data_IF_304221589413
#
_entry.id   IF_304221589413
#
_cell.length_a   1.000
_cell.length_b   1.000
_cell.length_c   1.000
_cell.angle_alpha   90.00
_cell.angle_beta   90.00
_cell.angle_gamma   90.00
#
_symmetry.space_group_name_H-M   'P 1'
#
loop_
_entity.id
_entity.type
_entity.pdbx_description
1 polymer ?
#
# COMPACT_ATOMS: atom_id res chain seq x y z
N UNK A 1 -0.58 -11.42 -54.29
CA UNK A 1 0.60 -12.20 -53.09
C UNK A 1 1.01 -11.18 -52.40
N UNK A 2 0.86 -11.09 -51.20
CA UNK A 2 1.06 -10.47 -49.95
C UNK A 2 2.88 -10.25 -50.08
N UNK A 3 3.57 -9.61 -49.48
CA UNK A 3 4.84 -9.16 -49.25
C UNK A 3 5.18 -9.59 -47.66
N UNK A 4 5.95 -10.55 -47.54
CA UNK A 4 6.12 -11.51 -46.31
C UNK A 4 6.49 -10.30 -45.44
N UNK A 5 6.94 -9.51 -45.74
CA UNK A 5 7.79 -8.09 -45.04
C UNK A 5 6.44 -7.36 -44.59
N UNK A 6 5.25 -7.34 -45.06
CA UNK A 6 4.33 -7.06 -44.89
C UNK A 6 3.35 -7.59 -43.32
N UNK A 7 3.51 -8.95 -43.76
CA UNK A 7 2.99 -9.97 -43.05
C UNK A 7 3.82 -9.90 -41.71
N UNK A 8 5.28 -9.92 -41.54
CA UNK A 8 5.78 -9.83 -40.33
C UNK A 8 6.01 -8.63 -39.51
N UNK A 9 5.57 -7.52 -40.15
CA UNK A 9 5.22 -6.13 -39.45
C UNK A 9 4.04 -6.35 -38.93
N UNK A 10 2.81 -6.70 -39.25
CA UNK A 10 1.54 -6.54 -38.80
C UNK A 10 1.39 -8.31 -37.70
N UNK A 11 2.45 -9.21 -37.85
CA UNK A 11 2.75 -9.95 -36.79
C UNK A 11 3.09 -9.18 -35.36
N UNK A 12 4.15 -8.42 -35.47
CA UNK A 12 4.94 -7.27 -34.70
C UNK A 12 4.09 -6.69 -34.38
N UNK A 13 3.52 -5.61 -34.84
CA UNK A 13 2.63 -5.26 -34.55
C UNK A 13 1.27 -5.33 -33.84
N UNK A 14 0.54 -6.82 -34.26
CA UNK A 14 0.05 -7.49 -33.51
C UNK A 14 0.23 -8.10 -32.44
N UNK A 15 2.00 -8.62 -32.45
CA UNK A 15 1.90 -9.08 -31.09
C UNK A 15 2.37 -7.58 -29.78
N UNK A 16 2.92 -6.34 -30.49
CA UNK A 16 2.75 -5.15 -29.65
C UNK A 16 1.29 -4.82 -28.97
N UNK A 17 0.20 -5.15 -30.14
CA UNK A 17 -0.75 -4.55 -29.54
C UNK A 17 -0.99 -5.63 -28.07
N UNK A 18 -0.86 -7.23 -28.80
CA UNK A 18 -1.24 -8.08 -27.56
C UNK A 18 -0.59 -7.27 -26.19
N UNK A 19 0.38 -7.33 -26.29
CA UNK A 19 1.32 -7.32 -25.04
C UNK A 19 1.03 -5.76 -24.37
N UNK A 20 -0.22 -5.18 -25.15
CA UNK A 20 -0.53 -3.66 -24.76
C UNK A 20 -1.95 -3.76 -24.40
N UNK A 21 -2.85 -4.92 -24.99
CA UNK A 21 -4.32 -5.03 -24.61
C UNK A 21 -4.56 -5.40 -23.41
N UNK A 22 -3.55 -6.43 -22.96
CA UNK A 22 -3.65 -7.40 -21.91
C UNK A 22 -3.92 -7.02 -20.44
N UNK A 23 -2.98 -5.73 -20.35
CA UNK A 23 -3.17 -5.13 -19.08
C UNK A 23 -3.93 -3.15 -19.53
N UNK A 24 -4.69 -3.46 -20.16
CA UNK A 24 -5.73 -2.61 -19.71
C UNK A 24 -6.83 -2.86 -18.61
N UNK A 25 -5.96 -2.83 -17.68
CA UNK A 25 -6.43 -3.03 -16.12
C UNK A 25 -7.59 -1.44 -15.98
N UNK A 26 -8.65 -2.38 -16.20
CA UNK A 26 -10.03 -1.65 -16.15
C UNK A 26 -10.01 -0.92 -14.58
N UNK A 27 -10.03 0.44 -14.60
CA UNK A 27 -10.10 1.58 -12.92
C UNK A 27 -11.40 0.73 -12.77
N UNK A 28 -11.19 -0.56 -12.04
CA UNK A 28 -12.30 -0.99 -11.05
C UNK A 28 -11.38 -0.78 -9.92
N UNK A 29 -11.64 0.19 -9.03
CA UNK A 29 -11.11 0.00 -7.34
C UNK A 29 -11.58 -1.45 -6.83
N UNK A 30 -10.81 -2.03 -6.34
CA UNK A 30 -11.45 -3.30 -5.87
C UNK A 30 -11.52 -2.90 -4.33
N UNK A 31 -12.98 -4.00 -3.72
CA UNK A 31 -12.95 -3.87 -2.10
C UNK A 31 -12.48 -5.01 -1.72
N UNK A 32 -11.70 -4.88 -1.12
CA UNK A 32 -11.43 -6.10 0.25
C UNK A 32 -12.37 -6.22 1.54
N UNK A 33 -12.79 -7.03 2.00
CA UNK A 33 -13.54 -7.03 3.29
C UNK A 33 -12.74 -7.93 4.49
N UNK A 34 -12.61 -7.32 5.51
CA UNK A 34 -11.88 -7.75 6.47
C UNK A 34 -12.74 -7.82 7.84
N UNK A 35 -12.90 -8.67 8.71
CA UNK A 35 -13.95 -8.95 9.24
C UNK A 35 -12.95 -9.10 10.90
N UNK A 36 -12.78 -8.41 11.37
CA UNK A 36 -11.92 -8.43 12.55
C UNK A 36 -12.58 -8.61 13.75
N UNK A 37 -12.22 -9.75 14.21
CA UNK A 37 -12.62 -10.73 15.37
C UNK A 37 -11.73 -11.51 15.82
N UNK A 38 -11.99 -11.89 17.23
CA UNK A 38 -11.14 -13.67 17.25
C UNK A 38 -11.97 -14.94 16.85
N UNK A 39 -12.89 -14.69 16.32
CA UNK A 39 -13.52 -16.15 15.94
C UNK A 39 -13.38 -16.36 14.52
N UNK A 40 -12.34 -15.07 14.01
CA UNK A 40 -12.23 -15.62 12.21
C UNK A 40 -10.94 -16.37 11.97
N UNK A 41 -10.88 -17.28 11.53
CA UNK A 41 -9.57 -18.16 11.39
C UNK A 41 -8.87 -17.57 10.82
N UNK A 42 -8.63 -16.74 10.06
CA UNK A 42 -7.67 -16.20 9.44
C UNK A 42 -6.82 -15.51 10.11
N UNK A 43 -7.03 -14.79 11.24
CA UNK A 43 -6.60 -14.20 12.48
C UNK A 43 -5.71 -15.49 13.11
N UNK A 44 -6.12 -16.79 13.32
CA UNK A 44 -5.26 -17.64 14.14
C UNK A 44 -4.03 -17.71 14.17
N UNK A 45 -3.31 -17.80 13.11
CA UNK A 45 -1.94 -17.96 12.79
C UNK A 45 -0.97 -16.50 12.78
N UNK A 46 -1.57 -15.64 12.78
CA UNK A 46 -0.94 -14.11 13.19
C UNK A 46 -0.11 -14.16 11.75
N UNK A 47 -0.39 -14.27 10.79
CA UNK A 47 0.21 -13.99 9.13
C UNK A 47 -0.93 -13.63 8.37
N UNK A 48 -2.30 -13.01 8.56
CA UNK A 48 -3.21 -12.84 8.01
C UNK A 48 -2.80 -11.38 6.74
N UNK A 49 -2.47 -11.71 5.62
CA UNK A 49 -2.03 -10.60 4.63
C UNK A 49 -3.30 -10.24 3.69
N UNK A 50 -3.42 -9.67 3.12
CA UNK A 50 -4.15 -8.99 2.14
C UNK A 50 -2.85 -8.24 1.17
N UNK A 51 -3.26 -8.69 -0.31
CA UNK A 51 -2.83 -7.86 -1.09
C UNK A 51 -3.53 -7.04 -2.05
N UNK A 52 -3.07 -5.90 -2.25
CA UNK A 52 -3.74 -4.49 -2.72
C UNK A 52 -3.12 -3.78 -3.98
N UNK A 53 -3.89 -3.43 -4.72
CA UNK A 53 -3.19 -2.35 -5.78
C UNK A 53 -3.53 -0.86 -5.14
N UNK A 54 -2.74 -0.23 -5.81
CA UNK A 54 -3.38 1.68 -5.66
C UNK A 54 -4.29 1.67 -6.67
N UNK A 55 -5.36 2.65 -5.61
CA UNK A 55 -7.01 3.04 -5.51
C UNK A 55 -8.21 2.06 -5.13
N UNK A 56 -7.51 0.77 -4.76
CA UNK A 56 -8.11 0.29 -3.70
C UNK A 56 -9.04 0.45 -2.57
N UNK A 57 -10.02 -0.12 -1.69
CA UNK A 57 -10.26 -0.46 -0.87
C UNK A 57 -10.20 -0.88 0.00
N UNK A 58 -9.68 -0.76 1.17
CA UNK A 58 -10.02 -2.21 2.33
C UNK A 58 -11.17 -1.89 3.35
N UNK A 59 -12.25 -2.45 3.42
CA UNK A 59 -13.23 -2.28 4.33
C UNK A 59 -12.82 -3.46 5.51
N UNK A 60 -12.75 -2.57 6.93
CA UNK A 60 -12.27 -3.57 7.83
C UNK A 60 -13.81 -3.62 8.51
N UNK A 61 -14.49 -4.34 9.24
CA UNK A 61 -16.02 -4.32 9.63
C UNK A 61 -15.97 -5.05 11.06
N UNK A 62 -16.31 -4.30 12.01
CA UNK A 62 -15.67 -4.17 13.55
C UNK A 62 -16.78 -5.99 13.96
N UNK A 63 -16.39 -6.21 15.09
CA UNK A 63 -17.31 -7.05 15.77
C UNK A 63 -18.85 -6.45 16.19
N UNK A 64 -19.84 -7.51 15.93
CA UNK A 64 -21.48 -7.02 15.72
C UNK A 64 -21.84 -8.24 16.52
N UNK A 65 -22.88 -7.54 17.76
CA UNK A 65 -23.77 -8.75 17.73
C UNK A 65 -25.20 -7.96 18.19
N UNK A 66 -26.14 -8.64 17.16
CA UNK A 66 -27.49 -8.49 17.57
C UNK A 66 -28.03 -7.98 18.68
N UNK A 67 -28.12 -9.01 19.77
CA UNK A 67 -28.88 -9.10 21.26
C UNK A 67 -27.24 -8.52 21.99
N UNK A 68 -27.49 -7.53 23.13
CA UNK A 68 -26.65 -7.37 24.18
C UNK A 68 -26.49 -8.79 24.65
N UNK A 69 -25.52 -9.38 24.86
CA UNK A 69 -24.83 -11.00 25.53
C UNK A 69 -24.53 -10.47 26.46
N UNK A 70 -25.35 -12.03 27.62
CA UNK A 70 -24.64 -11.99 29.04
C UNK A 70 -23.62 -11.33 29.47
N UNK A 71 -23.31 -10.40 30.79
CA UNK A 71 -22.56 -9.98 31.12
C UNK A 71 -21.13 -11.16 31.36
N UNK A 72 -21.54 -11.84 31.34
CA UNK A 72 -20.36 -13.51 31.58
C UNK A 72 -19.74 -13.38 30.05
N UNK A 73 -20.58 -12.55 29.02
CA UNK A 73 -19.99 -13.25 27.60
C UNK A 73 -19.68 -11.38 27.35
N UNK A 74 -18.11 -11.04 27.03
CA UNK A 74 -17.74 -9.85 26.99
C UNK A 74 -17.25 -9.64 25.32
N UNK A 75 -18.61 -8.98 25.09
CA UNK A 75 -18.80 -8.44 23.37
C UNK A 75 -17.19 -7.51 23.35
N UNK A 76 -16.68 -8.43 22.01
CA UNK A 76 -15.37 -7.65 21.32
C UNK A 76 -15.22 -6.36 21.13
N UNK A 77 -14.42 -5.32 21.47
CA UNK A 77 -14.42 -4.26 21.33
C UNK A 77 -12.81 -3.96 21.02
N UNK A 78 -12.23 -3.04 20.35
CA UNK A 78 -11.19 -2.48 19.33
C UNK A 78 -10.80 -1.84 19.05
N UNK A 79 -9.57 -0.86 19.42
CA UNK A 79 -8.90 0.28 19.12
C UNK A 79 -7.92 -0.34 17.96
N UNK A 80 -8.24 0.18 16.70
CA UNK A 80 -6.90 -0.51 15.61
C UNK A 80 -5.98 0.53 15.18
N UNK A 81 -4.47 0.28 15.42
CA UNK A 81 -3.27 1.17 15.10
C UNK A 81 -3.22 0.63 14.03
N UNK A 82 -2.58 1.46 13.06
CA UNK A 82 -1.30 1.60 12.00
C UNK A 82 -0.29 1.65 12.74
N UNK A 83 0.91 0.58 12.58
CA UNK A 83 1.98 0.35 13.03
C UNK A 83 3.21 -0.14 12.08
N UNK A 84 4.45 0.43 12.12
CA UNK A 84 5.78 -0.57 11.74
C UNK A 84 5.79 -2.22 11.88
N UNK A 85 6.75 -2.40 11.08
CA UNK A 85 7.26 -3.90 11.29
C UNK A 85 7.59 -4.26 12.69
N UNK A 86 8.02 -3.81 13.54
CA UNK A 86 8.61 -4.10 14.62
C UNK A 86 7.44 -3.87 15.84
N UNK A 87 6.34 -3.21 15.68
CA UNK A 87 4.68 -2.66 16.22
C UNK A 87 4.02 -3.83 16.14
N UNK A 88 3.87 -4.38 14.73
CA UNK A 88 3.05 -5.70 13.99
C UNK A 88 3.85 -6.92 15.04
N UNK A 89 5.38 -6.88 15.02
CA UNK A 89 5.65 -8.48 15.51
C UNK A 89 5.71 -8.55 16.39
N UNK A 90 5.63 -7.20 17.54
CA UNK A 90 5.76 -7.40 18.95
C UNK A 90 4.44 -7.13 19.98
N UNK A 91 3.56 -6.41 18.82
CA UNK A 91 2.14 -6.32 19.62
C UNK A 91 1.70 -4.45 20.38
N UNK A 92 3.48 -4.03 19.78
CA UNK A 92 3.22 -2.61 20.26
C UNK A 92 2.89 -1.56 19.50
N UNK A 93 2.34 -0.61 20.14
CA UNK A 93 1.30 0.42 19.34
C UNK A 93 1.79 1.47 19.77
N UNK A 94 2.69 2.06 21.26
CA UNK A 94 3.25 2.87 21.31
C UNK A 94 4.57 3.79 21.16
N UNK A 95 5.14 3.18 20.05
CA UNK A 95 6.36 3.76 19.99
C UNK A 95 6.35 4.79 18.82
N UNK A 96 5.08 3.68 17.64
CA UNK A 96 4.89 4.41 16.19
C UNK A 96 3.92 3.92 15.61
N UNK A 97 2.89 4.17 16.77
CA UNK A 97 1.46 3.52 16.45
C UNK A 97 0.72 4.30 16.23
N UNK A 98 -0.77 5.10 15.28
CA UNK A 98 -1.25 5.88 15.13
C UNK A 98 -2.61 5.01 14.86
N UNK A 99 -2.92 5.97 16.03
CA UNK A 99 -4.65 5.64 15.60
C UNK A 99 -5.25 5.92 14.88
N UNK A 100 -6.22 4.51 14.12
CA UNK A 100 -6.87 4.88 13.02
C UNK A 100 -8.49 4.93 13.01
N UNK A 101 -8.61 3.76 13.75
CA UNK A 101 -10.13 3.41 14.43
C UNK A 101 -10.72 2.95 15.63
N UNK A 102 -12.09 3.23 15.96
CA UNK A 102 -12.24 2.36 17.39
C UNK A 102 -13.39 1.22 16.97
N UNK A 103 -13.37 0.24 17.08
CA UNK A 103 -15.01 -0.53 17.23
C UNK A 103 -15.50 -0.48 18.91
N UNK A 104 -15.61 0.42 19.03
CA UNK A 104 -16.23 0.48 20.07
C UNK A 104 -18.07 0.72 20.90
N UNK A 105 -19.16 0.03 19.36
CA UNK A 105 -20.19 0.08 19.28
C UNK A 105 -20.32 -1.34 18.69
N UNK A 106 -20.58 -2.39 19.32
CA UNK A 106 -20.61 -3.98 19.32
C UNK A 106 -22.30 -4.23 19.04
N UNK A 107 -23.08 -3.38 19.60
CA UNK A 107 -24.38 -3.74 19.16
C UNK A 107 -24.82 -2.37 18.64
N UNK A 108 -24.16 -1.78 17.51
CA UNK A 108 -24.58 -0.47 16.80
C UNK A 108 -26.40 -0.80 15.66
N UNK A 109 -26.96 -0.23 15.95
CA UNK A 109 -28.39 -0.46 15.22
C UNK A 109 -28.50 -0.63 13.39
N UNK A 110 -27.52 -0.29 13.45
CA UNK A 110 -27.65 -0.61 11.18
C UNK A 110 -26.31 -1.21 10.94
N UNK A 111 -26.24 -2.37 11.97
CA UNK A 111 -24.94 -3.23 11.39
C UNK A 111 -23.71 -3.16 12.45
N UNK A 112 -22.51 -3.68 11.44
CA UNK A 112 -21.05 -3.82 11.83
C UNK A 112 -20.57 -2.01 11.77
N UNK A 113 -19.84 -1.56 12.39
CA UNK A 113 -19.42 -0.47 12.31
C UNK A 113 -18.06 -0.61 11.77
N UNK A 114 -18.00 0.12 10.13
CA UNK A 114 -17.29 0.15 8.71
C UNK A 114 -16.16 0.67 8.94
N UNK A 115 -14.91 0.98 9.30
CA UNK A 115 -13.46 1.46 8.57
C UNK A 115 -13.21 1.22 6.73
N UNK A 116 -13.22 2.05 6.08
CA UNK A 116 -12.81 1.96 5.07
C UNK A 116 -11.22 2.59 4.58
N UNK A 117 -10.30 1.96 4.13
CA UNK A 117 -9.13 2.71 3.71
C UNK A 117 -8.79 2.82 2.29
N UNK A 118 -8.55 3.51 2.23
CA UNK A 118 -8.21 3.82 0.25
C UNK A 118 -6.85 4.20 0.15
N UNK A 119 -5.95 3.14 -0.41
CA UNK A 119 -4.83 2.66 -1.09
C UNK A 119 -4.06 3.86 -1.94
N UNK A 120 -4.03 5.38 -1.57
CA UNK A 120 -4.11 5.86 -2.56
C UNK A 120 -2.51 6.84 -2.37
N UNK A 121 -2.04 7.13 -3.65
CA UNK A 121 -0.58 8.00 -3.57
C UNK A 121 -0.72 9.32 -3.26
N UNK A 122 -1.52 9.82 -2.83
CA UNK A 122 -1.26 11.37 -2.53
C UNK A 122 -2.82 11.55 -1.31
N UNK A 123 -2.54 12.46 -0.19
CA UNK A 123 -4.11 12.46 0.40
C UNK A 123 -4.33 14.18 0.45
N UNK A 124 -4.89 14.90 0.32
CA UNK A 124 -5.53 15.93 0.32
C UNK A 124 -6.09 16.22 2.14
N UNK A 125 -5.57 15.50 2.77
CA UNK A 125 -6.09 15.34 4.28
C UNK A 125 -4.38 15.66 5.25
N UNK A 126 -4.41 16.57 5.91
CA UNK A 126 -2.38 16.54 6.30
C UNK A 126 -2.30 15.34 7.65
N UNK A 127 -4.04 14.75 7.90
CA UNK A 127 -3.43 13.30 8.68
C UNK A 127 -3.76 12.20 8.09
N UNK A 128 -4.15 12.49 6.88
CA UNK A 128 -4.14 11.38 5.56
C UNK A 128 -2.74 10.10 5.47
N UNK A 129 -3.05 9.25 5.41
CA UNK A 129 -2.02 8.25 4.97
C UNK A 129 -1.64 8.12 3.61
N UNK A 130 -0.66 8.14 3.33
CA UNK A 130 -0.29 7.92 1.68
C UNK A 130 0.67 6.52 1.62
N UNK A 131 0.25 5.69 0.45
CA UNK A 131 0.56 4.11 0.12
C UNK A 131 1.45 4.42 -0.98
N UNK A 132 2.78 3.49 -0.68
CA UNK A 132 3.62 3.44 -1.91
C UNK A 132 3.46 1.96 -2.22
N UNK A 133 3.24 1.86 -3.65
CA UNK A 133 3.21 0.42 -4.49
C UNK A 133 4.91 -0.20 -4.06
N UNK A 134 4.63 -1.66 -3.88
CA UNK A 134 5.43 -2.54 -3.09
C UNK A 134 6.00 -2.34 -1.85
N UNK A 135 5.00 -1.60 -1.01
CA UNK A 135 5.67 -1.17 0.25
C UNK A 135 4.35 -2.33 0.61
N UNK A 136 4.70 -2.91 2.55
CA UNK A 136 3.88 -3.37 3.50
C UNK A 136 3.46 -2.17 4.46
N UNK A 137 2.38 -2.60 4.48
CA UNK A 137 1.92 -1.43 5.85
C UNK A 137 1.04 -2.69 6.78
N UNK A 138 1.14 -2.30 7.97
CA UNK A 138 0.42 -2.92 9.27
C UNK A 138 -0.49 -2.37 10.25
N UNK A 139 -1.34 -3.07 10.36
CA UNK A 139 -2.43 -3.18 11.62
C UNK A 139 -2.15 -3.66 12.79
N UNK A 140 -2.45 -3.44 13.78
CA UNK A 140 -3.07 -4.09 15.26
C UNK A 140 -4.18 -3.32 15.33
N UNK A 141 -4.70 -4.58 16.35
CA UNK A 141 -5.87 -4.02 17.64
C UNK A 141 -5.45 -4.15 18.93
N UNK A 142 -5.26 -3.10 20.02
CA UNK A 142 -5.66 -3.28 21.33
C UNK A 142 -7.09 -3.19 21.92
N UNK A 143 -7.32 -4.14 23.21
CA UNK A 143 -8.76 -4.51 23.43
C UNK A 143 -7.92 -3.21 24.69
N UNK A 144 -9.63 -2.05 24.44
CA UNK A 144 -9.71 -1.24 25.51
C UNK A 144 -9.45 -2.01 26.83
N UNK A 145 -8.74 -0.63 28.05
CA UNK A 145 -8.80 0.94 27.95
C UNK A 145 -6.90 0.81 26.82
N UNK A 146 -6.42 -0.14 25.74
CA UNK A 146 -5.37 -0.09 25.21
C UNK A 146 -3.97 -1.36 25.98
N UNK A 147 -4.76 -1.81 26.04
CA UNK A 147 -3.81 -2.72 26.63
C UNK A 147 -3.19 -3.47 25.97
N UNK A 148 -1.90 -4.07 26.45
CA UNK A 148 -0.64 -4.32 24.96
C UNK A 148 -1.09 -6.46 25.42
N UNK A 149 -1.68 -6.72 24.79
CA UNK A 149 -2.12 -8.25 24.38
C UNK A 149 -1.04 -8.95 24.11
N UNK A 150 -0.43 -9.68 24.32
CA UNK A 150 0.70 -10.68 24.46
C UNK A 150 0.78 -11.82 22.79
N UNK A 151 -1.04 -11.53 22.49
CA UNK A 151 -1.77 -12.11 21.68
C UNK A 151 -2.25 -11.16 20.88
N UNK A 152 -2.38 -10.29 19.96
CA UNK A 152 -3.19 -9.24 19.02
C UNK A 152 -3.72 -9.80 18.13
N UNK A 153 -4.74 -8.98 17.35
CA UNK A 153 -5.05 -9.16 16.15
C UNK A 153 -4.33 -8.38 15.33
N UNK A 154 -3.92 -8.98 14.39
CA UNK A 154 -2.79 -7.90 13.50
C UNK A 154 -3.15 -8.55 12.17
N UNK A 155 -2.71 -7.82 10.49
CA UNK A 155 -2.64 -7.66 9.46
C UNK A 155 -1.78 -7.07 8.75
N UNK A 156 -1.25 -7.96 7.85
CA UNK A 156 -0.54 -7.33 6.76
C UNK A 156 -1.29 -6.90 5.65
N UNK A 157 -0.96 -5.77 5.03
CA UNK A 157 -1.36 -5.51 3.95
C UNK A 157 -0.30 -5.23 2.40
N UNK A 158 -0.20 -5.82 1.87
CA UNK A 158 0.79 -5.64 0.73
C UNK A 158 0.00 -4.65 -0.78
N UNK A 159 0.56 -3.35 -0.80
CA UNK A 159 0.36 -2.48 -1.76
C UNK A 159 1.68 -3.31 -3.07
N UNK A 160 0.66 -3.79 -4.17
CA UNK A 160 1.11 -4.45 -5.54
C UNK A 160 1.92 -3.17 -5.71
N UNK A 161 3.34 -3.79 -6.83
CA UNK A 161 4.07 -2.75 -7.46
C UNK A 161 2.82 -2.28 -8.88
N UNK A 162 2.87 -0.80 -9.09
CA UNK A 162 2.11 -0.69 -11.02
C UNK A 162 2.93 -1.10 -11.97
N UNK A 163 2.56 -1.76 -12.82
CA UNK A 163 2.87 -1.97 -13.68
C UNK A 163 3.67 -0.46 -14.51
N UNK A 164 4.70 -0.74 -15.93
CA UNK A 164 4.52 0.63 -16.51
C UNK A 164 3.75 1.15 -17.04
N UNK A 165 2.60 -0.14 -17.73
CA UNK A 165 1.63 0.37 -17.92
C UNK A 165 0.10 1.35 -17.62
N UNK A 166 0.17 0.91 -15.88
CA UNK A 166 -0.80 2.21 -15.28
C UNK A 166 -0.44 3.21 -15.05
N UNK A 167 0.61 3.91 -15.79
CA UNK A 167 1.18 5.30 -15.39
C UNK A 167 0.60 5.86 -16.61
N UNK A 168 0.13 5.64 -17.85
CA UNK A 168 -0.26 6.12 -19.23
C UNK A 168 -1.90 6.70 -19.25
N UNK A 169 -2.60 6.11 -17.78
CA UNK A 169 -4.12 6.49 -17.45
C UNK A 169 -3.69 7.64 -17.06
N UNK A 170 -2.65 8.46 -16.27
CA UNK A 170 -2.80 9.72 -15.35
C UNK A 170 -2.24 11.06 -16.57
N UNK A 171 -3.13 11.66 -16.52
CA UNK A 171 -2.74 13.55 -17.30
C UNK A 171 -2.42 13.97 -16.21
N UNK A 172 -1.03 13.94 -15.95
CA UNK A 172 -0.57 15.33 -15.06
C UNK A 172 0.51 15.07 -13.89
N UNK A 173 1.49 13.84 -13.97
CA UNK A 173 2.40 13.65 -13.20
C UNK A 173 3.52 13.05 -13.51
N UNK A 174 4.62 13.71 -14.47
CA UNK A 174 6.16 13.38 -14.50
C UNK A 174 6.44 14.92 -14.27
N UNK A 175 6.53 15.29 -13.13
CA UNK A 175 7.82 16.56 -12.68
C UNK A 175 8.36 16.26 -11.61
N UNK A 176 9.46 14.88 -11.25
CA UNK A 176 10.54 14.80 -10.58
C UNK A 176 10.92 13.15 -11.40
N UNK A 177 11.44 13.75 -13.02
CA UNK A 177 13.24 13.03 -13.09
C UNK A 177 13.82 12.53 -11.87
N UNK A 178 14.40 11.38 -11.93
CA UNK A 178 15.27 10.58 -11.45
C UNK A 178 16.60 11.40 -11.88
N UNK A 179 16.67 12.04 -11.00
CA UNK A 179 18.70 12.53 -10.89
C UNK A 179 19.63 11.44 -10.57
N UNK A 180 20.50 10.74 -11.09
CA UNK A 180 20.94 10.07 -10.86
C UNK A 180 22.38 8.84 -11.71
N UNK A 181 22.59 9.25 -13.31
CA UNK A 181 23.49 8.56 -13.44
C UNK A 181 24.36 8.83 -14.10
N UNK A 182 25.49 9.43 -13.61
CA UNK A 182 27.14 9.44 -13.79
C UNK A 182 27.75 9.65 -15.47
N UNK A 183 28.12 10.67 -15.81
CA UNK A 183 28.46 10.05 -17.26
C UNK A 183 29.89 10.79 -16.49
N UNK A 184 30.69 9.98 -16.62
CA UNK A 184 32.42 10.30 -16.99
C UNK A 184 33.24 10.98 -17.90
N UNK A 185 33.29 11.93 -17.36
CA UNK A 185 34.58 13.55 -18.22
C UNK A 185 35.24 12.60 -18.86
N UNK A 186 35.59 12.75 -20.35
CA UNK A 186 36.82 11.63 -20.73
C UNK A 186 37.36 13.51 -21.42
N UNK A 187 38.74 13.74 -20.87
CA UNK A 187 39.57 15.14 -21.41
C UNK A 187 40.87 14.32 -22.15
N UNK A 188 41.08 14.33 -23.24
CA UNK A 188 42.58 14.15 -23.97
C UNK A 188 43.02 15.49 -24.58
N UNK A 189 44.03 15.67 -24.25
CA UNK A 189 44.89 16.42 -25.47
C UNK A 189 44.96 18.21 -25.73
N UNK A 190 45.30 19.13 -25.26
CA UNK A 190 46.58 19.46 -25.29
C UNK A 190 47.04 20.38 -25.71
N UNK A 191 48.02 21.26 -25.11
CA UNK A 191 48.76 22.19 -25.95
C UNK A 191 49.36 23.29 -24.33
N UNK A 192 50.59 23.07 -24.72
CA UNK A 192 51.90 24.00 -23.79
C UNK A 192 52.20 25.82 -25.01
N UNK A 193 53.18 26.25 -24.40
CA UNK A 193 53.41 26.58 -22.82
C UNK A 193 53.81 28.14 -23.33
N UNK A 194 53.84 28.66 -22.02
CA UNK A 194 55.14 29.68 -21.77
C UNK A 194 55.15 30.19 -19.88
N UNK A 195 55.60 29.75 -19.33
CA UNK A 195 56.89 31.37 -18.68
C UNK A 195 55.70 31.58 -17.51
N UNK A 196 56.53 32.13 -16.49
CA UNK A 196 56.75 33.29 -15.58
C UNK A 196 56.06 33.08 -14.01
N UNK A 197 56.92 32.61 -13.43
CA UNK A 197 57.79 33.41 -12.24
C UNK A 197 56.86 33.90 -11.09
N UNK A 198 57.82 33.31 -9.76
CA UNK A 198 57.64 34.31 -8.57
C UNK A 198 56.37 34.51 -7.97
N UNK A 199 56.47 34.49 -6.44
CA UNK A 199 56.43 35.15 -5.36
C UNK A 199 55.76 34.99 -4.44
N UNK A 200 55.64 34.74 -3.22
CA UNK A 200 55.49 34.65 -2.13
C UNK A 200 54.40 33.74 -1.25
#
# INVERSE_FOLDING_TARGET
MVQPGLLALLLLALAWVRVCTDDAAKVISDRYAVYWNRSNPRFHHGDYTVEVSINDYLDIYCPHYEKPLTPAMRMEQYVLYMVNDEGHASCDHRQKGFKRWECNRPTAPNGPLKFSEKFQLFTPFSLGFEFRPGHDYYYISATPPNMMDRSCLKLKVYVKPTSKCDVWGEPGLWASHHDGAREGRGTGGGHSPSEGARGL
#
